data_IF_003202351572
#
_entry.id   IF_003202351572
#
_cell.length_a   1.000
_cell.length_b   1.000
_cell.length_c   1.000
_cell.angle_alpha   90.00
_cell.angle_beta   90.00
_cell.angle_gamma   90.00
#
_symmetry.space_group_name_H-M   'P 1'
#
loop_
_entity.id
_entity.type
_entity.pdbx_description
1 polymer ?
#
# COMPACT_ATOMS: atom_id res chain seq x y z
N UNK A 1 -32.63 -6.28 2.29
CA UNK A 1 -31.71 -6.26 1.32
C UNK A 1 -30.84 -4.83 1.32
N UNK A 2 -29.79 -4.72 1.95
CA UNK A 2 -29.21 -3.50 0.92
C UNK A 2 -28.61 -3.48 -0.26
N UNK A 3 -29.33 -2.57 -1.36
CA UNK A 3 -28.38 -2.47 -2.65
C UNK A 3 -27.20 -1.72 -2.75
N UNK A 4 -26.39 -1.94 -2.43
CA UNK A 4 -24.98 -1.51 -2.13
C UNK A 4 -24.42 -1.74 -3.35
N UNK A 5 -24.50 -0.37 -4.40
CA UNK A 5 -23.99 -0.05 -6.18
C UNK A 5 -22.96 -0.77 -6.24
N UNK A 6 -22.47 -2.26 -6.25
CA UNK A 6 -21.61 -2.43 -6.90
C UNK A 6 -21.61 -2.30 -8.45
N UNK A 7 -22.15 -2.11 -9.03
CA UNK A 7 -22.27 -1.47 -10.59
C UNK A 7 -22.26 -0.91 -10.93
N UNK A 8 -21.65 0.52 -10.13
CA UNK A 8 -21.43 1.88 -10.32
C UNK A 8 -19.51 1.51 -10.12
N UNK A 9 -18.87 0.56 -9.65
CA UNK A 9 -17.80 0.29 -9.18
C UNK A 9 -17.00 -0.43 -10.80
N UNK A 10 -17.82 -1.21 -11.00
CA UNK A 10 -17.56 -1.84 -12.28
C UNK A 10 -17.40 -0.88 -14.02
N UNK A 11 -18.53 0.23 -13.81
CA UNK A 11 -18.56 0.97 -14.80
C UNK A 11 -17.20 1.81 -14.74
N UNK A 12 -16.76 2.62 -13.34
CA UNK A 12 -16.21 3.03 -13.62
C UNK A 12 -14.65 2.71 -13.72
N UNK A 13 -14.35 1.32 -13.01
CA UNK A 13 -13.22 0.27 -13.92
C UNK A 13 -13.09 0.11 -14.82
N UNK A 14 -14.26 -0.04 -15.60
CA UNK A 14 -14.14 -0.84 -17.42
C UNK A 14 -13.95 1.17 -18.05
N UNK A 15 -14.80 1.90 -17.60
CA UNK A 15 -14.19 3.53 -17.96
C UNK A 15 -12.61 3.74 -17.64
N UNK A 16 -12.22 3.56 -16.51
CA UNK A 16 -10.64 3.35 -16.74
C UNK A 16 -10.01 2.68 -17.64
N UNK A 17 -10.33 1.26 -17.53
CA UNK A 17 -9.32 0.11 -18.35
C UNK A 17 -9.92 1.07 -20.14
N UNK A 18 -10.71 1.24 -20.22
CA UNK A 18 -10.95 1.87 -21.84
C UNK A 18 -10.50 3.17 -21.76
N UNK A 19 -10.17 3.67 -20.81
CA UNK A 19 -9.80 5.29 -20.66
C UNK A 19 -7.99 5.71 -20.77
N UNK A 20 -7.05 3.74 -21.14
CA UNK A 20 -5.99 4.22 -20.94
C UNK A 20 -5.64 3.99 -22.69
N UNK A 21 -6.46 5.28 -22.84
CA UNK A 21 -5.58 5.47 -24.19
C UNK A 21 -4.43 6.87 -23.84
N UNK A 22 -3.96 6.85 -23.40
CA UNK A 22 -3.01 8.53 -23.07
C UNK A 22 -2.45 7.88 -21.81
N UNK A 23 -1.51 9.05 -21.71
CA UNK A 23 0.06 9.10 -20.68
C UNK A 23 -0.45 8.93 -19.25
N UNK A 24 0.40 8.21 -18.55
CA UNK A 24 0.19 8.09 -17.52
C UNK A 24 -0.37 9.19 -16.37
N UNK A 25 -0.20 10.48 -16.26
CA UNK A 25 -0.95 11.54 -15.97
C UNK A 25 -2.48 11.71 -16.09
N UNK A 26 -2.51 11.48 -17.65
CA UNK A 26 -4.16 12.07 -17.37
C UNK A 26 -4.25 10.45 -16.79
N UNK A 27 -4.45 9.33 -16.49
CA UNK A 27 -5.27 8.39 -15.91
C UNK A 27 -4.99 8.88 -14.27
N UNK A 28 -3.90 9.52 -14.13
CA UNK A 28 -3.85 10.10 -12.99
C UNK A 28 -5.08 11.04 -12.46
N UNK A 29 -4.72 12.34 -13.53
CA UNK A 29 -5.97 13.30 -13.09
C UNK A 29 -7.51 12.29 -13.00
N UNK A 30 -7.53 11.86 -14.16
CA UNK A 30 -9.01 10.96 -13.92
C UNK A 30 -9.35 10.27 -12.54
N UNK A 31 -8.28 9.59 -12.12
CA UNK A 31 -8.33 9.08 -11.24
C UNK A 31 -8.73 9.99 -9.97
N UNK A 32 -7.90 10.92 -9.88
CA UNK A 32 -7.88 12.19 -8.60
C UNK A 32 -8.90 12.94 -8.59
N UNK A 33 -9.55 12.99 -9.50
CA UNK A 33 -10.59 13.95 -9.79
C UNK A 33 -11.93 13.28 -8.94
N UNK A 34 -11.99 11.47 -10.06
CA UNK A 34 -12.95 10.44 -9.33
C UNK A 34 -13.16 10.20 -7.86
N UNK A 35 -11.76 9.92 -7.79
CA UNK A 35 -11.64 10.14 -6.16
C UNK A 35 -12.30 11.32 -4.96
N UNK A 36 -11.70 12.65 -5.46
CA UNK A 36 -12.21 13.62 -4.88
C UNK A 36 -13.95 13.59 -4.53
N UNK A 37 -14.53 13.16 -5.80
CA UNK A 37 -16.27 13.19 -5.81
C UNK A 37 -16.86 11.98 -5.09
N UNK A 38 -15.60 11.35 -4.66
CA UNK A 38 -16.39 9.68 -4.42
C UNK A 38 -16.88 10.20 -2.57
N UNK A 39 -17.86 9.33 -2.57
CA UNK A 39 -17.82 9.57 -0.88
C UNK A 39 -16.79 8.38 -0.15
N UNK A 40 -16.24 8.74 1.26
CA UNK A 40 -15.30 8.40 1.82
C UNK A 40 -15.20 6.80 2.01
N UNK A 41 -16.32 6.13 1.79
CA UNK A 41 -16.15 4.38 2.12
C UNK A 41 -16.31 3.80 0.46
N UNK A 42 -16.30 4.47 -0.65
CA UNK A 42 -16.60 4.38 -1.55
C UNK A 42 -14.89 3.70 -2.23
N UNK A 43 -15.18 2.51 -2.69
CA UNK A 43 -13.69 2.11 -3.34
C UNK A 43 -13.09 2.84 -4.32
N UNK A 44 -13.97 3.90 -5.13
CA UNK A 44 -13.36 4.42 -6.03
C UNK A 44 -12.47 5.75 -5.30
N UNK A 45 -12.33 5.43 -4.42
CA UNK A 45 -11.23 6.47 -3.39
C UNK A 45 -9.58 5.56 -3.74
N UNK A 46 -9.62 4.84 -4.21
CA UNK A 46 -8.59 3.37 -4.36
C UNK A 46 -7.97 4.16 -6.55
N UNK A 47 -8.71 4.56 -6.71
CA UNK A 47 -8.39 4.50 -8.45
C UNK A 47 -6.80 5.54 -8.30
N UNK A 48 -6.59 6.49 -7.58
CA UNK A 48 -5.31 6.77 -7.67
C UNK A 48 -4.01 5.58 -7.58
N UNK A 49 -4.14 4.63 -6.49
CA UNK A 49 -3.57 3.72 -5.98
C UNK A 49 -3.49 2.91 -6.94
N UNK A 50 -4.19 2.91 -7.94
CA UNK A 50 -4.60 1.38 -8.81
C UNK A 50 -3.86 2.28 -10.65
N UNK A 51 -3.97 3.62 -10.40
CA UNK A 51 -3.05 4.24 -11.45
C UNK A 51 -1.32 4.24 -11.03
N UNK A 52 -1.10 4.54 -9.50
CA UNK A 52 -0.01 3.84 -9.14
C UNK A 52 0.84 2.57 -9.86
N UNK A 53 -0.16 2.17 -9.06
CA UNK A 53 0.04 0.39 -9.46
C UNK A 53 -0.06 -0.28 -11.07
N UNK A 54 -0.14 0.61 -12.30
CA UNK A 54 -0.08 -0.09 -12.96
C UNK A 54 1.53 0.92 -14.03
N UNK A 55 1.72 2.52 -13.24
CA UNK A 55 2.43 2.92 -13.38
C UNK A 55 4.14 2.33 -12.94
N UNK A 56 4.04 2.11 -11.83
CA UNK A 56 4.63 1.34 -11.29
C UNK A 56 5.54 -0.36 -11.81
N UNK A 57 4.17 -1.20 -12.27
CA UNK A 57 5.04 -1.94 -12.75
C UNK A 57 4.60 -2.20 -14.89
N UNK A 58 4.67 -0.80 -14.96
CA UNK A 58 5.07 -0.05 -16.85
C UNK A 58 6.41 -0.10 -16.91
N UNK A 59 7.21 -0.75 -17.51
CA UNK A 59 8.54 -0.93 -17.61
C UNK A 59 9.20 0.49 -18.34
N UNK A 60 8.26 0.75 -19.03
CA UNK A 60 8.46 2.29 -20.05
C UNK A 60 7.78 3.39 -19.66
N UNK A 61 7.36 3.85 -18.24
CA UNK A 61 6.69 4.80 -17.50
C UNK A 61 7.47 5.69 -16.67
N UNK A 62 7.64 6.90 -17.47
CA UNK A 62 8.13 7.88 -16.96
C UNK A 62 7.33 9.56 -16.57
N UNK A 63 7.33 9.92 -15.85
CA UNK A 63 7.24 11.36 -15.57
C UNK A 63 5.87 11.62 -14.59
N UNK A 64 5.71 11.07 -13.94
CA UNK A 64 4.57 10.93 -12.69
C UNK A 64 5.51 11.13 -11.31
N UNK A 65 5.29 12.79 -11.01
CA UNK A 65 6.07 12.81 -10.26
C UNK A 65 6.06 11.89 -8.48
N UNK A 66 6.98 12.25 -7.75
CA UNK A 66 7.04 10.93 -6.51
C UNK A 66 5.69 11.35 -5.32
N UNK A 67 5.66 12.92 -5.31
CA UNK A 67 4.75 13.18 -4.59
C UNK A 67 3.02 12.99 -4.82
N UNK A 68 3.24 12.86 -6.35
CA UNK A 68 1.69 12.14 -6.28
C UNK A 68 1.40 10.83 -6.20
N UNK A 69 2.38 9.98 -6.13
CA UNK A 69 2.70 8.51 -6.07
C UNK A 69 2.08 8.53 -4.43
N UNK A 70 2.78 9.30 -3.78
CA UNK A 70 2.60 9.12 -2.80
C UNK A 70 1.29 9.76 -1.79
N UNK A 71 0.64 10.64 -2.41
CA UNK A 71 -0.87 10.88 -2.25
C UNK A 71 -1.95 9.96 -2.72
N UNK A 72 -1.37 9.39 -3.20
CA UNK A 72 -2.40 8.07 -4.20
C UNK A 72 -2.23 7.18 -2.75
N UNK A 73 -1.14 6.69 -1.99
CA UNK A 73 -1.01 5.66 -0.96
C UNK A 73 -1.39 6.21 -0.10
N UNK A 74 -1.55 7.23 0.52
CA UNK A 74 -1.71 8.28 1.78
C UNK A 74 -3.49 7.93 1.60
N UNK A 75 -3.98 8.51 0.07
CA UNK A 75 -5.41 8.59 0.12
C UNK A 75 -6.26 6.57 0.31
N UNK A 76 -4.96 5.61 -0.17
CA UNK A 76 -5.80 4.66 -0.18
C UNK A 76 -5.24 3.77 1.40
N UNK A 77 -4.32 3.95 2.29
CA UNK A 77 -4.16 3.56 3.30
C UNK A 77 -5.72 4.74 4.18
N UNK A 78 -5.88 6.09 3.56
CA UNK A 78 -7.22 6.13 4.96
C UNK A 78 -8.23 5.41 4.16
N UNK A 79 -8.98 5.15 2.92
CA UNK A 79 -10.04 3.96 2.81
C UNK A 79 -9.52 2.88 3.30
N UNK A 80 -8.04 2.27 3.67
CA UNK A 80 -8.13 0.78 3.75
C UNK A 80 -8.48 0.72 5.65
N UNK A 81 -8.02 2.04 6.34
CA UNK A 81 -8.51 2.35 7.96
C UNK A 81 -10.15 2.11 7.62
N UNK A 82 -10.85 2.61 6.74
CA UNK A 82 -12.40 2.43 6.77
C UNK A 82 -13.06 1.20 6.42
N UNK A 83 -12.42 0.51 5.70
CA UNK A 83 -12.85 -0.51 5.06
C UNK A 83 -13.65 -1.61 6.65
N UNK A 84 -14.23 -2.62 5.92
CA UNK A 84 -14.67 -3.62 7.17
C UNK A 84 -13.13 -4.93 7.29
N UNK A 85 -12.83 -5.34 9.18
CA UNK A 85 -12.11 -6.02 8.65
C UNK A 85 -12.64 -7.38 8.30
N UNK A 86 -14.24 -8.00 8.22
CA UNK A 86 -14.51 -9.02 8.16
C UNK A 86 -14.00 -9.89 6.13
N UNK A 87 -13.42 -9.25 5.60
CA UNK A 87 -12.46 -9.46 4.75
C UNK A 87 -13.46 -9.54 3.25
N UNK A 88 -14.29 -8.98 3.06
CA UNK A 88 -15.10 -9.40 2.07
C UNK A 88 -13.78 -9.09 0.50
N UNK A 89 -14.42 -9.53 -0.34
CA UNK A 89 -12.64 -9.70 -1.43
C UNK A 89 -12.50 -8.61 -1.85
N UNK A 90 -13.14 -7.34 -2.30
CA UNK A 90 -12.64 -5.65 -3.06
C UNK A 90 -11.89 -5.01 -1.75
N UNK A 91 -12.22 -5.24 -0.36
CA UNK A 91 -11.29 -4.06 0.74
C UNK A 91 -10.17 -5.68 0.70
N UNK A 92 -9.67 -7.05 0.70
CA UNK A 92 -8.53 -7.89 0.50
C UNK A 92 -8.04 -7.01 -0.65
N UNK A 93 -8.48 -6.94 -1.90
CA UNK A 93 -7.71 -6.76 -2.74
C UNK A 93 -7.35 -5.85 -3.19
N UNK A 94 -7.86 -4.28 -2.72
CA UNK A 94 -7.51 -3.18 -2.06
C UNK A 94 -5.93 -3.18 -1.53
N UNK A 95 -6.74 -3.78 -0.28
CA UNK A 95 -5.34 -3.98 0.63
C UNK A 95 -4.04 -4.11 -0.04
N UNK A 96 -3.88 -5.69 -0.49
CA UNK A 96 -2.85 -6.39 -1.25
C UNK A 96 -2.28 -5.32 -2.11
N UNK A 97 -3.26 -4.56 -3.06
CA UNK A 97 -2.73 -3.43 -4.09
C UNK A 97 -1.84 -2.33 -3.15
N UNK A 98 -2.32 -1.98 -1.76
CA UNK A 98 -1.97 -0.78 -1.64
C UNK A 98 -0.54 -1.57 -0.94
N UNK A 99 -0.40 -2.57 -0.32
CA UNK A 99 0.50 -2.98 0.07
C UNK A 99 1.98 -3.32 -1.17
N UNK A 100 1.55 -3.98 -2.11
CA UNK A 100 2.75 -3.79 -3.28
C UNK A 100 3.28 -2.06 -3.47
N UNK A 101 2.30 -1.18 -3.58
CA UNK A 101 2.64 0.12 -3.80
C UNK A 101 3.64 1.05 -2.53
N UNK A 102 3.32 0.45 -1.67
CA UNK A 102 4.05 0.87 -0.66
C UNK A 102 5.32 0.43 -0.76
N UNK A 103 5.63 -1.03 -0.81
CA UNK A 103 6.81 -1.54 -1.00
C UNK A 103 7.28 -0.85 -2.15
N UNK A 104 7.19 -0.25 -3.49
CA UNK A 104 7.55 0.14 -4.53
C UNK A 104 7.85 1.68 -3.98
N UNK A 105 7.48 2.50 -3.44
CA UNK A 105 7.51 3.40 -2.30
C UNK A 105 8.29 3.50 -1.29
N UNK A 106 9.11 2.63 -0.87
CA UNK A 106 10.35 2.43 0.09
C UNK A 106 9.01 2.64 1.05
N UNK A 107 7.66 2.48 1.47
CA UNK A 107 7.20 3.04 3.17
C UNK A 107 6.64 1.87 3.38
N UNK A 108 7.72 0.68 4.09
CA UNK A 108 8.17 0.07 4.60
C UNK A 108 6.77 -0.42 6.28
N UNK A 109 6.99 0.85 6.74
CA UNK A 109 6.21 1.07 7.79
C UNK A 109 4.60 0.57 7.70
N UNK A 110 4.08 1.53 7.12
CA UNK A 110 2.82 1.79 6.07
C UNK A 110 2.18 0.04 5.71
N UNK A 111 3.32 -0.50 4.47
CA UNK A 111 3.23 -1.43 4.35
C UNK A 111 3.37 -2.60 5.32
N UNK A 112 3.73 -2.38 6.18
CA UNK A 112 3.53 -3.57 7.06
C UNK A 112 2.71 -4.06 7.91
N UNK A 113 1.92 -2.19 8.29
CA UNK A 113 0.54 -1.94 8.88
C UNK A 113 -0.71 -2.88 8.07
N UNK A 114 -0.54 -2.50 6.61
CA UNK A 114 -1.38 -3.36 5.57
C UNK A 114 -1.21 -4.87 5.28
N UNK A 115 -0.17 -5.72 5.84
CA UNK A 115 0.10 -6.45 5.85
C UNK A 115 -0.58 -7.41 6.83
N UNK A 116 -0.58 -6.98 8.23
CA UNK A 116 -0.95 -7.29 9.22
C UNK A 116 -2.80 -6.96 9.18
N UNK A 117 -3.46 -6.28 8.33
CA UNK A 117 -4.79 -6.12 7.56
C UNK A 117 -5.22 -7.15 7.10
N UNK A 118 -4.10 -7.76 5.66
CA UNK A 118 -4.17 -8.54 4.79
C UNK A 118 -4.32 -9.86 5.63
N UNK A 119 -3.59 -10.31 6.34
CA UNK A 119 -3.61 -11.21 6.86
C UNK A 119 -2.60 -12.57 6.13
N UNK A 120 -2.93 -13.71 7.04
CA UNK A 120 -1.99 -15.19 5.42
C UNK A 120 -2.45 -15.41 4.58
N UNK A 121 -3.60 -15.12 3.75
CA UNK A 121 -4.30 -14.65 2.93
C UNK A 121 -3.75 -13.59 1.46
N UNK A 122 -3.26 -13.78 0.44
CA UNK A 122 -2.86 -13.21 -0.78
C UNK A 122 -4.19 -13.06 -1.77
N UNK A 123 -4.42 -12.01 -2.51
CA UNK A 123 -5.16 -12.06 -3.17
C UNK A 123 -4.86 -11.90 -4.96
N UNK A 124 -5.32 -12.95 -5.73
CA UNK A 124 -4.71 -12.85 -7.28
C UNK A 124 -4.42 -11.85 -7.66
N UNK A 125 -4.92 -10.54 -7.65
CA UNK A 125 -4.86 -9.10 -8.10
C UNK A 125 -4.26 -8.85 -6.63
N UNK A 126 -2.83 -8.03 -6.83
CA UNK A 126 -1.91 -7.73 -7.62
C UNK A 126 -1.23 -8.50 -8.20
N UNK A 127 -0.55 -9.01 -7.27
CA UNK A 127 0.59 -10.62 -7.11
C UNK A 127 0.08 -11.31 -8.90
N UNK A 128 -0.34 -11.64 -9.39
CA UNK A 128 -0.47 -12.74 -10.59
C UNK A 128 -0.06 -11.54 -11.24
N UNK A 129 -0.67 -10.19 -11.61
CA UNK A 129 0.14 -9.09 -12.29
C UNK A 129 1.39 -8.85 -12.30
N UNK A 130 2.67 -9.00 -11.59
CA UNK A 130 3.65 -9.35 -11.21
C UNK A 130 4.59 -10.04 -11.31
N UNK A 131 3.63 -11.63 -11.15
CA UNK A 131 4.85 -12.73 -11.09
C UNK A 131 4.40 -13.85 -11.31
N UNK A 132 4.55 -14.79 -11.89
CA UNK A 132 4.03 -15.73 -12.39
C UNK A 132 3.73 -16.84 -11.06
N UNK A 133 4.17 -16.34 -9.68
CA UNK A 133 4.48 -17.52 -8.81
C UNK A 133 3.84 -15.81 -8.10
N UNK A 134 2.95 -15.39 -7.88
CA UNK A 134 1.78 -14.43 -7.21
C UNK A 134 2.26 -14.52 -5.55
N UNK A 135 1.46 -16.16 -5.33
CA UNK A 135 1.38 -16.46 -3.78
C UNK A 135 2.99 -16.33 -3.25
N UNK A 136 4.12 -16.55 -3.77
CA UNK A 136 5.34 -16.97 -3.36
C UNK A 136 5.95 -15.22 -3.59
N UNK A 137 5.52 -14.37 -4.37
CA UNK A 137 6.03 -13.00 -4.17
C UNK A 137 5.46 -12.19 -2.63
N UNK A 138 4.08 -12.39 -2.36
CA UNK A 138 3.28 -11.62 -1.54
C UNK A 138 4.14 -12.64 -0.23
N UNK A 139 4.42 -13.87 -0.03
CA UNK A 139 4.97 -14.61 1.21
C UNK A 139 6.53 -13.70 1.13
N UNK A 140 7.60 -13.52 0.28
CA UNK A 140 8.87 -12.86 0.34
C UNK A 140 8.66 -11.81 0.83
N UNK A 141 7.79 -10.74 -0.28
CA UNK A 141 8.04 -9.35 0.46
C UNK A 141 7.54 -8.91 1.80
N UNK A 142 6.23 -9.74 2.15
CA UNK A 142 5.63 -9.65 3.72
C UNK A 142 7.20 -10.41 4.64
N UNK A 143 7.51 -11.21 4.70
CA UNK A 143 9.06 -11.19 5.23
C UNK A 143 10.02 -10.51 5.22
N UNK A 144 10.48 -9.34 3.57
CA UNK A 144 11.54 -8.89 4.04
C UNK A 144 10.74 -7.40 4.67
N UNK A 145 9.77 -7.24 4.52
CA UNK A 145 9.19 -6.05 5.25
C UNK A 145 9.36 -6.28 7.02
N UNK A 146 8.84 -7.39 7.47
CA UNK A 146 8.87 -7.75 8.65
C UNK A 146 10.33 -7.87 8.94
N UNK A 147 11.26 -8.09 7.74
CA UNK A 147 12.69 -8.06 9.04
C UNK A 147 13.44 -6.75 9.21
N UNK A 148 12.94 -5.64 7.89
CA UNK A 148 13.50 -4.68 7.65
C UNK A 148 13.35 -3.96 9.09
N UNK A 149 11.55 -3.55 9.47
CA UNK A 149 11.04 -2.87 10.23
C UNK A 149 11.12 -3.77 12.24
N UNK A 150 11.49 -5.27 12.05
CA UNK A 150 11.73 -5.45 12.93
C UNK A 150 13.36 -5.58 13.62
N UNK A 151 14.45 -5.29 12.72
CA UNK A 151 15.67 -4.55 12.94
C UNK A 151 16.01 -2.97 13.37
N UNK A 152 15.11 -2.68 13.83
CA UNK A 152 15.55 -1.01 14.68
C UNK A 152 16.79 -1.22 14.93
N UNK A 153 17.78 -0.21 14.05
CA UNK A 153 18.86 -0.46 14.47
C UNK A 153 18.77 -0.10 16.82
N UNK A 154 19.61 -1.01 16.63
CA UNK A 154 19.92 -0.91 18.71
C UNK A 154 21.02 0.05 19.27
N UNK A 155 20.46 1.45 19.09
CA UNK A 155 21.44 2.55 19.96
C UNK A 155 21.74 1.73 21.35
N UNK A 156 22.21 1.01 20.97
CA UNK A 156 23.37 -0.06 21.61
C UNK A 156 23.79 1.03 23.63
N UNK A 157 23.72 0.16 24.36
CA UNK A 157 23.61 0.72 25.71
C UNK A 157 25.41 1.16 26.09
N UNK A 158 25.52 2.33 25.66
CA UNK A 158 26.91 3.18 26.11
C UNK A 158 27.50 2.39 27.50
N UNK A 159 28.05 1.87 27.54
CA UNK A 159 28.73 1.30 29.24
C UNK A 159 29.41 2.18 29.62
N UNK A 160 28.84 2.56 30.47
CA UNK A 160 29.57 3.48 32.05
C UNK A 160 29.81 2.69 32.67
N UNK A 161 30.39 1.64 32.37
CA UNK A 161 31.42 1.14 34.09
C UNK A 161 32.39 2.13 34.62
N UNK A 162 32.69 2.65 35.22
CA UNK A 162 33.29 2.76 36.88
C UNK A 162 33.80 3.98 37.28
N UNK A 163 33.21 3.88 38.50
CA UNK A 163 33.56 4.21 39.63
C UNK A 163 33.51 3.86 40.98
N UNK A 164 33.46 2.57 41.39
CA UNK A 164 33.04 2.63 43.16
C UNK A 164 35.11 2.88 43.85
N UNK A 165 34.78 4.24 43.92
CA UNK A 165 35.71 4.23 44.86
C UNK A 165 35.48 3.83 46.24
N UNK A 166 36.00 2.94 47.06
CA UNK A 166 35.81 2.76 48.39
C UNK A 166 36.34 3.74 49.60
N UNK A 167 36.05 3.81 50.46
CA UNK A 167 36.29 4.78 51.50
C UNK A 167 37.82 3.63 52.21
N UNK A 168 38.98 4.89 52.38
CA UNK A 168 39.96 4.57 53.85
C UNK A 168 40.41 5.96 54.20
N UNK A 169 40.29 6.29 55.41
CA UNK A 169 41.33 6.40 56.44
C UNK A 169 41.53 7.72 56.39
N UNK A 170 40.99 8.99 57.35
CA UNK A 170 41.73 9.63 58.21
C UNK A 170 40.72 10.13 59.22
#
# INVERSE_FOLDING_TARGET
RAPHHWGCHVAALRYLASSWHGSHRECFDFADLAAQDAPARSLVRALPARAAFSYLTDRGAAGVERARLDAAADRAIALSALLPADRPRPAAEIRNLLAYVLIRLGRREEALGQFGLIGPYATSFPWDRVSDDGLGLFLELRAEVRAACGTKPDDGPENGRGRRARARGH
#
